data_IF_011428181465
#
_entry.id   IF_011428181465
#
_cell.length_a   1.000
_cell.length_b   1.000
_cell.length_c   1.000
_cell.angle_alpha   90.00
_cell.angle_beta   90.00
_cell.angle_gamma   90.00
#
_symmetry.space_group_name_H-M   'P 1'
#
loop_
_entity.id
_entity.type
_entity.pdbx_description
1 polymer ?
#
# COMPACT_ATOMS: atom_id res chain seq x y z
N UNK A 1 -21.03 -0.26 6.30
CA UNK A 1 -20.57 0.14 7.36
C UNK A 1 -20.27 1.72 7.05
N UNK A 2 -20.41 2.84 7.94
CA UNK A 2 -20.19 4.22 7.04
C UNK A 2 -18.96 4.55 6.78
N UNK A 3 -17.92 3.73 7.95
CA UNK A 3 -16.34 3.41 7.72
C UNK A 3 -15.97 3.44 6.31
N UNK A 4 -16.36 2.10 5.73
CA UNK A 4 -15.93 1.69 4.63
C UNK A 4 -16.18 2.60 3.33
N UNK A 5 -17.34 3.32 3.32
CA UNK A 5 -17.59 3.90 2.23
C UNK A 5 -16.73 5.55 2.62
N UNK A 6 -16.10 5.79 3.69
CA UNK A 6 -15.34 6.62 4.11
C UNK A 6 -13.90 6.59 3.55
N UNK A 7 -13.34 5.49 4.05
CA UNK A 7 -12.10 5.00 3.86
C UNK A 7 -11.95 4.47 2.10
N UNK A 8 -12.89 4.15 1.81
CA UNK A 8 -13.32 4.00 0.33
C UNK A 8 -12.83 5.50 -0.36
N UNK A 9 -13.50 6.48 -0.03
CA UNK A 9 -13.50 7.62 -0.85
C UNK A 9 -11.85 8.59 -0.28
N UNK A 10 -11.27 8.32 0.73
CA UNK A 10 -10.14 8.33 1.14
C UNK A 10 -9.18 7.97 -0.24
N UNK A 11 -9.25 6.75 -0.20
CA UNK A 11 -8.40 5.68 -1.41
C UNK A 11 -8.33 6.75 -2.90
N UNK A 12 -9.27 6.64 -3.02
CA UNK A 12 -10.01 7.01 -4.34
C UNK A 12 -9.26 8.69 -4.35
N UNK A 13 -9.96 9.66 -3.56
CA UNK A 13 -8.77 10.56 -3.68
C UNK A 13 -7.61 11.00 -3.90
N UNK A 14 -7.11 10.50 -2.95
CA UNK A 14 -5.62 10.21 -2.95
C UNK A 14 -4.99 9.69 -4.21
N UNK A 15 -5.77 8.66 -5.06
CA UNK A 15 -5.41 7.95 -6.44
C UNK A 15 -5.63 8.92 -7.02
N UNK A 16 -6.47 9.62 -7.10
CA UNK A 16 -7.29 11.01 -8.36
C UNK A 16 -6.24 11.98 -8.01
N UNK A 17 -6.11 12.42 -7.06
CA UNK A 17 -5.59 13.84 -6.72
C UNK A 17 -4.14 14.35 -6.42
N UNK A 18 -3.42 13.31 -6.21
CA UNK A 18 -1.66 12.94 -5.86
C UNK A 18 -1.37 12.04 -6.80
N UNK A 19 -0.02 12.08 -7.17
CA UNK A 19 0.86 11.00 -7.59
C UNK A 19 2.36 10.35 -6.81
N UNK A 20 2.69 9.29 -7.25
CA UNK A 20 4.27 8.95 -6.73
C UNK A 20 3.90 8.37 -5.20
N UNK A 21 2.40 8.05 -5.16
CA UNK A 21 2.28 7.26 -3.67
C UNK A 21 2.46 5.98 -3.40
N UNK A 22 3.40 5.23 -2.96
CA UNK A 22 2.79 3.98 -2.16
C UNK A 22 1.63 3.37 -1.46
N UNK A 23 0.89 2.34 -1.95
CA UNK A 23 -0.27 1.80 -1.18
C UNK A 23 0.21 0.57 -0.76
N UNK A 24 0.46 -0.04 0.80
CA UNK A 24 1.11 -1.57 1.17
C UNK A 24 -0.67 -1.67 1.40
N UNK A 25 -0.87 -2.81 0.71
CA UNK A 25 -2.43 -3.52 0.64
C UNK A 25 -2.25 -5.00 1.81
N UNK A 26 -2.19 -4.89 3.25
CA UNK A 26 -1.65 -6.33 3.67
C UNK A 26 -3.31 -7.34 4.10
N UNK A 27 -3.61 -8.10 3.58
CA UNK A 27 -4.86 -8.71 4.21
C UNK A 27 -5.95 -8.57 2.61
N UNK A 28 -7.07 -9.62 2.42
CA UNK A 28 -7.93 -9.58 1.96
C UNK A 28 -9.01 -8.73 1.56
N UNK A 29 -9.24 -7.78 2.48
CA UNK A 29 -9.76 -6.50 2.92
C UNK A 29 -9.22 -5.56 2.30
N UNK A 30 -7.91 -5.56 2.67
CA UNK A 30 -6.85 -4.40 2.09
C UNK A 30 -6.85 -4.19 1.05
N UNK A 31 -6.27 -5.63 0.11
CA UNK A 31 -6.02 -6.06 -1.56
C UNK A 31 -7.36 -5.50 -2.78
N UNK A 32 -8.57 -5.96 -1.81
CA UNK A 32 -9.99 -5.65 -2.88
C UNK A 32 -9.68 -4.02 -2.90
N UNK A 33 -9.18 -3.26 -2.23
CA UNK A 33 -9.30 -1.55 -2.03
C UNK A 33 -8.12 -1.94 -4.04
N UNK A 34 -7.55 -2.22 -4.46
CA UNK A 34 -6.42 -2.42 -5.20
C UNK A 34 -6.92 -1.96 -6.47
N UNK A 35 -8.45 -1.80 -6.59
CA UNK A 35 -8.77 -1.61 -7.85
C UNK A 35 -9.41 -0.24 -7.93
N UNK A 36 -9.57 0.29 -6.89
CA UNK A 36 -9.53 1.56 -6.99
C UNK A 36 -8.81 2.77 -7.06
N UNK A 37 -7.48 2.37 -6.76
CA UNK A 37 -6.09 2.82 -7.28
C UNK A 37 -5.14 2.77 -8.53
N UNK A 38 -5.26 4.02 -9.70
CA UNK A 38 -4.83 3.92 -10.33
C UNK A 38 -2.87 3.37 -10.19
N UNK A 39 -2.71 1.90 -10.86
CA UNK A 39 -1.21 1.60 -10.94
C UNK A 39 -0.03 2.56 -11.84
N UNK A 40 -0.90 2.96 -12.80
CA UNK A 40 0.26 3.91 -13.68
C UNK A 40 0.70 5.44 -12.84
N UNK A 41 -0.30 5.37 -11.94
CA UNK A 41 0.41 6.67 -10.95
C UNK A 41 1.33 6.51 -9.49
N UNK A 42 0.84 5.07 -9.09
CA UNK A 42 1.30 4.99 -7.85
C UNK A 42 1.57 3.75 -7.91
N UNK A 43 2.33 3.00 -6.88
CA UNK A 43 3.06 1.96 -6.69
C UNK A 43 1.56 1.26 -5.71
N UNK A 44 1.79 -0.22 -5.98
CA UNK A 44 0.90 -0.86 -5.08
C UNK A 44 1.72 -1.95 -4.64
N UNK A 45 1.63 -2.26 -3.23
CA UNK A 45 1.97 -3.58 -2.59
C UNK A 45 1.10 -4.50 -2.48
N UNK A 46 1.26 -5.62 -2.31
CA UNK A 46 0.46 -6.49 -1.88
C UNK A 46 0.79 -7.61 -0.84
N UNK A 47 0.29 -8.33 0.09
CA UNK A 47 1.01 -9.28 0.92
C UNK A 47 -0.32 -10.11 1.75
N UNK A 48 0.73 -11.12 2.83
CA UNK A 48 -0.72 -11.30 3.98
C UNK A 48 -0.95 -10.19 5.10
N UNK A 49 -1.79 -9.94 5.69
CA UNK A 49 -1.66 -9.33 7.05
C UNK A 49 -0.87 -10.18 8.00
N UNK A 50 0.23 -8.90 8.62
CA UNK A 50 1.02 -9.27 9.64
C UNK A 50 0.39 -9.93 10.60
N UNK A 51 -0.86 -10.02 10.96
CA UNK A 51 -1.29 -11.09 12.23
C UNK A 51 -0.68 -12.50 11.95
N UNK A 52 -0.74 -13.06 13.15
CA UNK A 52 -0.31 -14.25 13.07
C UNK A 52 -0.21 -15.35 12.34
N UNK A 53 -2.05 -15.32 12.27
CA UNK A 53 -2.92 -16.35 11.58
C UNK A 53 -2.40 -16.17 10.39
N UNK A 54 -1.42 -15.35 9.71
CA UNK A 54 -1.47 -15.26 8.23
C UNK A 54 0.08 -14.51 8.05
N UNK A 55 0.67 -14.12 8.70
CA UNK A 55 2.45 -14.01 8.51
C UNK A 55 3.04 -14.90 7.77
N UNK A 56 3.05 -16.11 8.29
CA UNK A 56 3.59 -16.74 7.54
C UNK A 56 3.17 -17.13 5.41
N UNK A 57 2.22 -16.82 5.66
CA UNK A 57 1.54 -17.21 4.44
C UNK A 57 1.53 -15.64 2.95
N UNK A 58 2.92 -15.23 3.61
CA UNK A 58 3.49 -14.22 2.81
C UNK A 58 3.60 -12.88 2.92
N UNK A 59 3.62 -12.29 4.14
CA UNK A 59 4.07 -11.06 4.93
C UNK A 59 5.62 -11.30 4.96
N UNK A 60 5.74 -12.08 5.96
CA UNK A 60 7.14 -12.20 6.10
C UNK A 60 8.14 -12.83 4.99
N UNK A 61 9.10 -11.73 4.72
CA UNK A 61 10.11 -11.86 3.60
C UNK A 61 9.17 -11.07 2.37
N UNK A 62 7.98 -10.40 2.82
CA UNK A 62 7.35 -8.80 1.26
C UNK A 62 8.18 -8.53 1.13
N UNK A 63 9.35 -7.99 2.08
CA UNK A 63 10.21 -6.78 1.73
C UNK A 63 9.75 -5.24 1.72
N UNK A 64 8.29 -5.38 2.07
CA UNK A 64 7.50 -3.64 1.06
C UNK A 64 8.11 -2.31 1.75
N UNK A 65 8.65 -2.42 2.66
CA UNK A 65 9.55 -1.22 3.07
C UNK A 65 10.67 -0.66 2.51
N UNK A 66 11.53 -1.57 1.89
CA UNK A 66 12.56 -1.84 1.23
C UNK A 66 12.42 -1.57 -0.26
N UNK A 67 10.94 -2.30 -0.86
CA UNK A 67 10.56 -1.87 -2.02
C UNK A 67 10.07 -0.81 -2.28
N UNK A 68 9.32 0.09 -0.97
CA UNK A 68 8.80 1.74 -1.21
C UNK A 68 10.00 2.08 -1.68
N UNK A 69 10.79 2.35 -0.73
CA UNK A 69 11.67 3.11 -0.53
C UNK A 69 12.54 3.18 -2.00
N UNK A 70 12.54 2.00 -2.63
CA UNK A 70 13.53 1.76 -4.30
C UNK A 70 12.61 2.24 -5.00
N UNK A 71 11.39 2.22 -4.98
CA UNK A 71 10.11 2.88 -5.76
C UNK A 71 10.13 4.14 -5.76
N UNK A 72 10.03 4.96 -4.67
CA UNK A 72 9.97 5.78 -4.07
C UNK A 72 11.45 6.94 -4.56
N UNK A 73 12.37 6.45 -4.37
CA UNK A 73 13.85 6.89 -4.83
C UNK A 73 14.35 7.00 -6.47
N UNK A 74 13.80 5.53 -7.45
CA UNK A 74 13.75 5.76 -8.62
C UNK A 74 12.74 6.83 -9.50
N UNK A 75 11.62 7.36 -8.62
CA UNK A 75 10.38 8.14 -9.04
C UNK A 75 10.80 10.09 -8.43
N UNK A 76 12.47 10.14 -7.78
CA UNK A 76 13.08 11.28 -7.45
C UNK A 76 11.95 11.85 -5.60
N UNK A 77 11.40 10.69 -5.32
CA UNK A 77 10.98 11.25 -4.16
C UNK A 77 11.82 10.33 -2.83
N UNK A 78 11.51 11.23 -1.82
CA UNK A 78 12.64 10.77 -0.16
C UNK A 78 12.34 9.37 0.53
N UNK A 79 12.95 8.81 0.47
CA UNK A 79 12.75 7.63 1.31
C UNK A 79 12.18 7.99 2.39
N UNK A 80 11.59 7.26 2.89
CA UNK A 80 10.68 7.26 4.13
C UNK A 80 11.93 6.12 5.14
N UNK A 81 12.34 7.43 6.47
CA UNK A 81 13.01 6.28 7.53
C UNK A 81 12.08 5.52 8.61
N UNK A 82 12.14 4.33 8.40
CA UNK A 82 11.14 3.37 9.13
C UNK A 82 11.66 2.84 10.40
N UNK A 83 13.00 3.49 11.01
CA UNK A 83 13.68 3.29 12.44
C UNK A 83 12.45 3.56 13.39
N UNK A 84 12.11 2.85 14.69
CA UNK A 84 11.20 3.56 15.73
C UNK A 84 12.08 3.99 16.88
#
# INVERSE_FOLDING_TARGET
>A
TGWHDFTNSVIKTLSDKKEKLVFLLWGGFAKSKQDMIDKNKHLVLTAAHPSPLSAHNGFFGCRHFSKANAWLQQNGQTPIDWSL
#
